data_IF_407564299849
#
_entry.id   IF_407564299849
#
_cell.length_a   1.000
_cell.length_b   1.000
_cell.length_c   1.000
_cell.angle_alpha   90.00
_cell.angle_beta   90.00
_cell.angle_gamma   90.00
#
_symmetry.space_group_name_H-M   'P 1'
#
loop_
_entity.id
_entity.type
_entity.pdbx_description
1 polymer ?
#
# COMPACT_ATOMS: atom_id res chain seq x y z
N UNK A 1 -50.18 -51.65 -33.58
CA UNK A 1 -49.69 -50.38 -32.79
C UNK A 1 -49.00 -50.34 -31.77
N UNK A 2 -47.76 -48.98 -32.04
CA UNK A 2 -46.58 -48.50 -31.43
C UNK A 2 -46.62 -48.53 -29.89
N UNK A 3 -46.06 -49.61 -29.33
CA UNK A 3 -45.46 -49.00 -27.86
C UNK A 3 -43.76 -48.83 -27.60
N UNK A 4 -43.23 -48.34 -28.14
CA UNK A 4 -41.85 -47.78 -27.54
C UNK A 4 -41.85 -46.53 -26.99
N UNK A 5 -41.79 -46.19 -25.80
CA UNK A 5 -41.74 -44.89 -25.07
C UNK A 5 -41.95 -44.49 -23.35
N UNK A 6 -41.68 -45.76 -22.97
CA UNK A 6 -41.67 -46.22 -21.74
C UNK A 6 -40.01 -45.72 -20.47
N UNK A 7 -39.41 -45.93 -21.63
CA UNK A 7 -37.63 -46.26 -21.20
C UNK A 7 -36.65 -44.98 -21.31
N UNK A 8 -37.18 -44.16 -22.55
CA UNK A 8 -36.40 -42.73 -22.64
C UNK A 8 -36.98 -41.26 -21.81
N UNK A 9 -38.15 -41.21 -21.38
CA UNK A 9 -38.76 -40.75 -20.32
C UNK A 9 -37.86 -40.44 -18.89
N UNK A 10 -37.15 -41.69 -18.38
CA UNK A 10 -36.48 -42.25 -16.90
C UNK A 10 -34.88 -41.58 -17.37
N UNK A 11 -34.68 -41.75 -18.77
CA UNK A 11 -32.90 -41.29 -18.92
C UNK A 11 -33.00 -39.98 -19.33
N UNK A 12 -34.01 -39.32 -19.78
CA UNK A 12 -33.93 -37.76 -19.87
C UNK A 12 -34.05 -37.04 -18.58
N UNK A 13 -34.68 -37.78 -17.19
CA UNK A 13 -35.35 -37.10 -16.66
C UNK A 13 -33.98 -37.37 -15.46
N UNK A 14 -33.24 -38.55 -15.56
CA UNK A 14 -31.65 -38.41 -14.80
C UNK A 14 -30.59 -37.34 -15.38
N UNK A 15 -30.71 -37.20 -16.92
CA UNK A 15 -29.84 -36.06 -17.47
C UNK A 15 -30.14 -34.78 -16.58
N UNK A 16 -31.59 -34.62 -17.17
CA UNK A 16 -31.82 -33.05 -16.93
C UNK A 16 -31.35 -32.93 -15.22
N UNK A 17 -31.54 -33.62 -14.11
CA UNK A 17 -31.28 -33.38 -13.00
C UNK A 17 -29.52 -33.76 -12.68
N UNK A 18 -29.28 -34.20 -13.39
CA UNK A 18 -27.60 -34.34 -13.25
C UNK A 18 -26.98 -32.84 -13.91
N UNK A 19 -27.73 -32.57 -14.86
CA UNK A 19 -27.00 -30.93 -15.42
C UNK A 19 -27.47 -30.15 -14.32
N UNK A 20 -28.66 -30.35 -13.87
CA UNK A 20 -29.28 -29.45 -12.81
C UNK A 20 -27.90 -29.14 -11.11
N UNK A 21 -27.81 -30.36 -10.95
CA UNK A 21 -26.26 -30.24 -10.15
C UNK A 21 -25.38 -30.07 -10.12
N UNK A 22 -25.12 -30.06 -11.35
CA UNK A 22 -23.72 -29.48 -12.07
C UNK A 22 -23.63 -27.73 -12.12
N UNK A 23 -24.80 -27.46 -12.73
CA UNK A 23 -25.13 -25.81 -12.43
C UNK A 23 -24.99 -25.78 -11.07
N UNK A 24 -25.58 -25.82 -10.21
CA UNK A 24 -25.75 -25.60 -8.57
C UNK A 24 -24.34 -25.34 -8.02
N UNK A 25 -23.57 -26.43 -8.65
CA UNK A 25 -22.18 -26.76 -8.21
C UNK A 25 -21.14 -25.39 -8.73
N UNK A 26 -21.80 -25.25 -9.28
CA UNK A 26 -20.62 -23.97 -10.59
C UNK A 26 -21.11 -22.86 -10.07
N UNK A 27 -22.41 -22.25 -9.61
CA UNK A 27 -22.55 -21.36 -8.65
C UNK A 27 -22.36 -20.82 -7.22
N UNK A 28 -22.43 -22.13 -6.46
CA UNK A 28 -21.91 -22.65 -5.44
C UNK A 28 -20.09 -22.29 -5.32
N UNK A 29 -19.26 -22.64 -6.09
CA UNK A 29 -17.96 -22.30 -5.97
C UNK A 29 -17.87 -21.09 -6.32
N UNK A 30 -17.55 -20.72 -4.53
CA UNK A 30 -16.91 -19.09 -4.96
C UNK A 30 -16.07 -18.82 -5.81
N UNK A 31 -16.42 -17.91 -7.04
CA UNK A 31 -15.41 -17.72 -8.09
C UNK A 31 -14.06 -17.03 -7.16
N UNK A 32 -13.07 -17.62 -7.20
CA UNK A 32 -11.47 -16.94 -6.67
C UNK A 32 -11.83 -15.30 -7.22
N UNK A 33 -11.85 -14.63 -6.34
CA UNK A 33 -11.46 -13.51 -6.04
C UNK A 33 -9.86 -13.80 -6.04
N UNK A 34 -9.38 -13.73 -7.07
CA UNK A 34 -7.88 -13.54 -6.86
C UNK A 34 -7.80 -12.06 -6.97
N UNK A 35 -8.31 -11.45 -5.73
CA UNK A 35 -7.21 -10.31 -4.95
C UNK A 35 -6.19 -10.46 -5.79
N UNK A 36 -5.36 -9.82 -6.92
CA UNK A 36 -4.04 -9.28 -6.92
C UNK A 36 -3.69 -8.63 -5.94
N UNK A 37 -2.93 -9.51 -4.78
CA UNK A 37 -2.09 -8.72 -4.09
C UNK A 37 -1.22 -8.01 -4.78
N UNK A 38 -1.49 -6.43 -4.71
CA UNK A 38 -0.27 -5.17 -5.16
C UNK A 38 0.60 -5.54 -4.44
N UNK A 39 1.72 -5.54 -5.38
CA UNK A 39 3.00 -5.98 -4.54
C UNK A 39 3.47 -4.05 -4.37
N UNK A 40 3.31 -4.01 -2.99
CA UNK A 40 4.14 -2.87 -2.26
C UNK A 40 5.75 -2.84 -2.22
N UNK A 41 5.90 -4.13 -2.24
CA UNK A 41 7.44 -3.85 -2.51
C UNK A 41 7.94 -3.70 -3.47
N UNK A 42 9.17 -2.79 -3.42
CA UNK A 42 10.08 -2.12 -4.17
C UNK A 42 10.91 -0.60 -3.98
N UNK A 43 11.09 0.11 -5.25
CA UNK A 43 11.43 0.98 -4.92
C UNK A 43 10.51 2.13 -5.58
N UNK A 44 10.25 3.32 -4.97
CA UNK A 44 9.63 4.66 -5.09
C UNK A 44 10.23 5.80 -4.66
N UNK A 45 9.80 6.30 -6.09
CA UNK A 45 10.13 8.10 -5.94
C UNK A 45 9.50 8.65 -5.46
N UNK A 46 9.45 9.84 -4.04
CA UNK A 46 8.75 10.42 -3.59
C UNK A 46 8.95 11.98 -3.23
N UNK A 47 8.56 12.98 -2.98
CA UNK A 47 8.06 14.11 -2.71
C UNK A 47 7.08 13.98 -1.53
N UNK A 48 7.67 15.03 -0.57
CA UNK A 48 6.47 16.00 0.44
C UNK A 48 7.01 17.20 0.31
N UNK A 49 5.79 17.79 1.01
CA UNK A 49 5.95 19.23 1.39
C UNK A 49 5.00 19.69 2.99
N UNK A 50 4.89 20.17 3.54
CA UNK A 50 4.21 20.96 4.52
C UNK A 50 2.88 21.66 4.55
N UNK A 51 1.51 21.07 4.96
CA UNK A 51 0.60 22.05 4.26
C UNK A 51 0.02 23.61 4.47
N UNK A 52 0.93 24.00 5.04
CA UNK A 52 1.20 25.62 5.41
C UNK A 52 1.98 25.79 4.71
N UNK A 53 3.52 25.43 3.92
CA UNK A 53 4.35 26.03 3.27
C UNK A 53 4.61 24.92 1.68
N UNK A 54 4.04 25.04 0.63
CA UNK A 54 4.23 23.75 -0.53
C UNK A 54 5.27 24.44 -1.50
N UNK A 55 6.30 25.46 -1.03
CA UNK A 55 7.82 26.20 -1.32
C UNK A 55 8.61 25.02 -0.93
N UNK A 56 8.59 24.33 0.23
CA UNK A 56 9.41 23.27 0.97
C UNK A 56 9.28 22.27 0.24
N UNK A 57 9.81 21.61 -0.81
CA UNK A 57 9.82 20.49 -1.26
C UNK A 57 10.83 19.15 -0.89
N UNK A 58 10.57 18.52 -0.20
CA UNK A 58 11.51 16.87 0.53
C UNK A 58 11.29 16.23 -1.12
N UNK A 59 12.37 15.48 -0.91
CA UNK A 59 12.70 14.46 -2.53
C UNK A 59 13.23 13.56 -1.81
N UNK A 60 12.71 12.19 -2.02
CA UNK A 60 13.66 10.98 -1.79
C UNK A 60 13.26 9.50 -2.44
N UNK A 61 13.86 8.75 -1.87
CA UNK A 61 13.93 7.37 -2.62
C UNK A 61 13.11 6.57 -1.31
N UNK A 62 12.21 6.15 -1.34
CA UNK A 62 11.88 4.79 -0.41
C UNK A 62 11.50 3.20 -1.18
N UNK A 63 12.99 2.63 0.07
CA UNK A 63 12.69 0.81 -0.55
C UNK A 63 11.93 0.36 0.68
N UNK A 64 10.74 -0.67 0.11
CA UNK A 64 9.96 -1.70 0.94
C UNK A 64 10.13 -2.91 0.57
N UNK A 65 10.90 -3.27 1.52
CA UNK A 65 11.13 -4.85 1.39
C UNK A 65 10.08 -5.82 2.32
N UNK A 66 9.37 -6.60 2.15
CA UNK A 66 8.27 -7.90 3.10
C UNK A 66 8.88 -9.15 2.81
N UNK A 67 9.74 -9.67 2.97
CA UNK A 67 10.45 -11.22 2.68
C UNK A 67 9.83 -11.85 4.67
N UNK A 68 10.33 -10.89 5.41
CA UNK A 68 10.10 -11.51 7.00
C UNK A 68 9.39 -10.55 7.90
N UNK A 69 9.43 -9.20 7.75
CA UNK A 69 8.21 -8.48 8.29
C UNK A 69 8.55 -7.00 6.93
N UNK A 70 7.96 -6.09 7.26
CA UNK A 70 7.65 -4.71 6.56
C UNK A 70 9.03 -4.35 6.72
N UNK A 71 10.10 -3.81 6.42
CA UNK A 71 11.33 -2.80 6.43
C UNK A 71 10.80 -1.56 5.33
N UNK A 72 11.27 -0.59 5.69
CA UNK A 72 10.77 0.74 5.06
C UNK A 72 11.90 1.82 5.44
N UNK A 73 12.95 1.85 4.41
CA UNK A 73 14.01 2.51 4.21
C UNK A 73 14.06 4.00 2.93
N UNK A 74 14.25 4.82 3.59
CA UNK A 74 14.11 6.16 3.22
C UNK A 74 15.57 7.42 2.90
N UNK A 75 15.62 7.35 1.64
CA UNK A 75 16.51 8.70 1.81
C UNK A 75 15.95 9.87 1.13
N UNK A 76 15.81 10.66 2.61
CA UNK A 76 15.17 11.91 2.06
C UNK A 76 16.40 12.99 1.91
N UNK A 77 16.79 14.20 0.60
CA UNK A 77 16.54 15.42 0.29
C UNK A 77 16.04 16.20 0.95
N UNK A 78 16.53 16.96 2.08
CA UNK A 78 15.92 18.38 2.01
C UNK A 78 15.99 19.47 1.55
N UNK A 79 14.98 20.45 1.34
CA UNK A 79 15.23 21.48 0.52
C UNK A 79 16.56 22.33 0.56
N UNK A 80 17.22 22.84 -0.29
CA UNK A 80 18.52 23.09 -0.52
C UNK A 80 19.75 22.53 -0.26
N UNK A 81 19.56 21.13 0.20
CA UNK A 81 20.72 20.07 0.67
C UNK A 81 21.12 18.69 -0.66
N UNK A 82 22.12 19.26 -0.37
CA UNK A 82 23.00 18.28 -1.96
C UNK A 82 23.15 16.98 -1.18
N UNK A 83 22.73 16.55 -0.30
CA UNK A 83 23.57 15.65 0.62
C UNK A 83 21.78 14.53 1.01
N UNK A 84 21.72 13.82 0.97
CA UNK A 84 20.84 13.04 1.01
C UNK A 84 20.68 12.05 2.46
N UNK A 85 19.99 12.05 3.46
CA UNK A 85 19.93 11.16 5.13
C UNK A 85 19.23 9.45 4.64
N UNK A 86 19.92 8.80 5.11
CA UNK A 86 19.12 7.27 5.20
C UNK A 86 18.31 7.05 6.39
N UNK A 87 16.86 7.13 6.19
CA UNK A 87 16.21 6.71 7.53
C UNK A 87 15.64 5.47 7.54
N UNK A 88 15.66 4.87 8.48
CA UNK A 88 14.96 3.90 8.83
C UNK A 88 13.91 3.63 9.80
N UNK A 89 12.43 3.66 9.03
CA UNK A 89 11.41 3.35 9.78
C UNK A 89 11.09 2.45 10.69
N UNK A 90 10.73 3.12 12.22
CA UNK A 90 10.37 2.34 12.85
C UNK A 90 8.84 2.37 13.57
N UNK A 91 8.68 1.08 14.38
CA UNK A 91 6.71 1.33 14.89
C UNK A 91 6.24 0.61 13.41
N UNK A 92 6.26 0.23 12.53
CA UNK A 92 5.93 0.04 11.16
C UNK A 92 4.34 -0.84 11.43
N UNK A 93 3.30 -0.11 10.64
CA UNK A 93 1.78 -1.11 10.78
C UNK A 93 1.29 -1.17 9.49
N UNK A 94 1.17 -2.15 8.58
CA UNK A 94 0.82 -2.48 7.56
C UNK A 94 -1.16 -2.45 7.72
N UNK A 95 -1.70 -2.13 7.17
CA UNK A 95 -3.05 -2.76 6.86
C UNK A 95 -3.69 -2.68 5.54
N UNK A 96 -3.96 -3.55 4.96
CA UNK A 96 -4.39 -3.74 3.22
C UNK A 96 -3.01 -3.05 2.68
N UNK A 97 -3.06 -1.95 2.06
CA UNK A 97 -2.96 -0.98 0.90
C UNK A 97 -2.72 0.12 2.07
N UNK A 98 -2.19 0.13 3.17
CA UNK A 98 -1.99 1.02 3.99
C UNK A 98 -0.39 0.86 4.97
N UNK A 99 0.60 1.49 4.65
CA UNK A 99 1.56 1.52 5.62
C UNK A 99 2.02 2.70 6.27
N UNK A 100 1.73 2.25 7.78
CA UNK A 100 1.76 4.00 8.66
C UNK A 100 3.43 3.64 9.32
N UNK A 101 4.01 4.52 10.29
CA UNK A 101 4.96 4.32 11.35
C UNK A 101 5.48 5.14 11.58
N UNK A 102 7.03 5.88 12.12
CA UNK A 102 7.09 6.96 12.62
C UNK A 102 8.67 6.71 11.99
N UNK A 103 9.31 8.12 11.28
CA UNK A 103 10.32 8.42 11.10
C UNK A 103 11.33 9.38 11.88
N UNK A 104 12.98 8.68 12.37
CA UNK A 104 13.75 9.59 13.50
C UNK A 104 14.67 9.77 12.67
N UNK A 105 14.94 11.21 12.81
CA UNK A 105 15.94 11.95 11.81
C UNK A 105 17.56 11.87 12.43
N UNK A 106 17.88 11.12 12.92
CA UNK A 106 18.92 11.25 13.80
C UNK A 106 20.29 12.39 13.70
N UNK A 107 20.31 12.62 12.35
CA UNK A 107 21.35 13.61 11.82
C UNK A 107 21.03 15.09 12.14
N UNK A 108 19.60 14.95 12.08
CA UNK A 108 19.16 16.63 12.49
C UNK A 108 18.81 17.03 13.76
N UNK A 109 19.44 16.46 14.61
CA UNK A 109 19.95 17.02 16.20
C UNK A 109 19.37 18.81 16.07
N UNK A 110 17.77 19.33 16.58
CA UNK A 110 17.75 19.87 16.73
C UNK A 110 17.79 19.98 18.22
N UNK A 111 18.33 21.46 19.21
CA UNK A 111 18.71 21.25 20.28
C UNK A 111 18.11 20.81 21.25
N UNK A 112 18.38 19.32 21.99
CA UNK A 112 17.74 18.46 22.92
C UNK A 112 17.04 17.17 22.36
N UNK A 113 16.92 16.67 21.33
CA UNK A 113 16.57 15.63 20.57
C UNK A 113 16.83 15.51 18.90
N UNK A 114 15.86 14.60 18.77
CA UNK A 114 15.65 13.75 16.97
C UNK A 114 14.60 14.54 16.51
N UNK A 115 14.39 15.24 15.54
CA UNK A 115 13.73 15.52 14.42
C UNK A 115 12.86 14.15 14.38
N UNK A 116 11.38 13.95 14.96
CA UNK A 116 10.26 12.75 14.86
C UNK A 116 9.09 13.36 14.16
N UNK A 117 8.64 12.19 13.21
CA UNK A 117 7.64 12.60 12.51
C UNK A 117 6.97 11.36 12.09
N UNK A 118 5.97 11.14 12.08
CA UNK A 118 4.83 9.91 11.88
C UNK A 118 4.40 9.97 10.38
N UNK A 119 3.83 8.83 9.48
CA UNK A 119 3.54 8.88 8.45
C UNK A 119 2.71 7.83 8.08
N UNK A 120 2.03 8.16 7.19
CA UNK A 120 0.24 7.11 7.10
C UNK A 120 0.37 6.99 5.44
N UNK A 121 1.14 6.07 4.95
CA UNK A 121 0.96 5.85 3.40
C UNK A 121 0.10 5.34 2.99
N UNK A 122 -1.02 5.66 1.49
CA UNK A 122 -1.94 4.40 1.27
C UNK A 122 -1.58 4.67 -0.05
N UNK A 123 -1.01 3.35 -0.47
CA UNK A 123 -0.96 2.74 -1.71
C UNK A 123 -1.77 2.36 -2.65
N UNK A 124 -2.37 2.84 -3.97
CA UNK A 124 -3.03 2.74 -4.79
C UNK A 124 -2.67 2.23 -6.33
N UNK A 125 -2.71 0.77 -6.33
CA UNK A 125 -2.40 -0.20 -7.25
C UNK A 125 -0.85 -0.13 -6.70
N UNK A 126 -0.32 -0.64 -8.08
CA UNK A 126 1.02 -0.89 -8.25
C UNK A 126 2.02 0.38 -8.61
N UNK A 127 1.57 1.46 -8.52
CA UNK A 127 2.01 3.01 -9.33
C UNK A 127 2.28 4.01 -8.53
N UNK A 128 1.19 3.97 -7.61
CA UNK A 128 1.47 5.64 -6.92
C UNK A 128 0.81 5.63 -5.44
N UNK A 129 1.31 6.17 -4.76
CA UNK A 129 0.81 5.78 -3.36
C UNK A 129 0.75 7.64 -2.76
N UNK A 130 0.08 7.87 -2.05
CA UNK A 130 -0.04 9.14 -1.16
C UNK A 130 -0.18 8.85 0.16
N UNK A 131 0.30 9.73 0.85
CA UNK A 131 0.15 9.95 2.60
C UNK A 131 0.10 11.10 3.03
N UNK A 132 -0.32 11.03 4.68
CA UNK A 132 -0.75 12.07 5.32
C UNK A 132 0.89 11.67 6.53
N UNK A 133 1.12 13.17 6.93
CA UNK A 133 2.53 12.55 8.53
C UNK A 133 2.04 13.87 9.35
N UNK A 134 2.83 13.91 10.01
CA UNK A 134 2.51 15.35 11.61
C UNK A 134 4.09 15.06 12.03
N UNK A 135 4.81 16.37 12.10
CA UNK A 135 5.90 16.55 12.49
C UNK A 135 5.26 16.31 15.00
N UNK A 136 6.08 15.40 15.26
CA UNK A 136 6.01 15.12 16.11
C UNK A 136 6.65 15.99 17.29
N UNK A 137 7.91 15.75 16.94
CA UNK A 137 8.79 16.73 17.91
C UNK A 137 10.07 17.34 17.23
N UNK A 138 10.41 17.90 17.76
CA UNK A 138 11.68 18.97 17.26
C UNK A 138 11.45 19.78 15.39
N UNK A 139 10.33 19.97 15.50
CA UNK A 139 10.12 20.09 13.82
C UNK A 139 10.88 21.51 13.82
N UNK A 140 11.28 21.24 12.18
CA UNK A 140 11.67 22.82 11.32
C UNK A 140 10.51 24.04 11.80
N UNK A 141 11.72 25.39 11.93
CA UNK A 141 10.87 26.24 12.43
C UNK A 141 9.29 26.61 11.64
N UNK A 142 8.74 26.85 12.09
CA UNK A 142 7.00 27.56 11.33
C UNK A 142 6.41 26.37 10.75
N UNK A 143 6.67 24.90 11.15
CA UNK A 143 5.82 23.53 10.36
C UNK A 143 5.14 23.37 12.10
N UNK A 144 5.35 23.67 13.37
CA UNK A 144 4.82 23.06 13.96
C UNK A 144 3.30 22.83 13.89
N UNK A 145 2.75 21.54 14.15
CA UNK A 145 1.07 21.28 13.81
C UNK A 145 1.15 20.93 12.41
N UNK A 146 1.38 21.50 11.26
CA UNK A 146 1.58 20.97 10.11
C UNK A 146 1.57 20.09 9.80
N UNK A 147 0.31 19.51 8.72
CA UNK A 147 0.62 18.07 7.94
C UNK A 147 1.54 17.88 6.91
N UNK A 148 2.15 16.98 6.80
CA UNK A 148 3.14 16.58 6.02
C UNK A 148 2.48 15.80 4.98
N UNK A 149 2.14 16.34 3.57
CA UNK A 149 1.62 15.63 2.36
C UNK A 149 2.53 14.81 1.57
N UNK A 150 2.73 13.76 1.45
CA UNK A 150 2.92 12.52 0.81
C UNK A 150 2.48 12.00 -0.81
N UNK A 151 3.48 12.30 -1.24
CA UNK A 151 2.85 11.56 -2.83
C UNK A 151 4.13 10.71 -3.61
N UNK A 152 3.72 9.81 -4.09
CA UNK A 152 4.85 8.63 -4.49
C UNK A 152 4.95 8.27 -5.35
N UNK A 153 5.73 7.67 -6.82
CA UNK A 153 5.40 6.53 -7.47
C UNK A 153 6.45 5.70 -7.41
N UNK A 154 5.79 4.67 -8.05
CA UNK A 154 6.77 2.96 -8.15
C UNK A 154 7.77 3.76 -9.12
N UNK A 155 9.44 3.38 -9.20
CA UNK A 155 10.39 3.35 -10.29
C UNK A 155 9.86 2.12 -10.80
N UNK A 156 9.65 2.60 -12.31
CA UNK A 156 9.72 1.09 -12.83
C UNK A 156 11.21 1.52 -13.61
N UNK A 157 12.21 0.24 -13.50
CA UNK A 157 13.51 0.07 -13.54
C UNK A 157 13.01 -0.08 -15.16
#
# INVERSE_FOLDING_TARGET
MKRKGKNNSRILTILILLLLVVVVIFFMLPGENTSQSHSLEGNWKFYFTYSNDTSLVYRGDLNITTQDSVTMNFKIIAPKSVRAEQIVARNINQTNNTISGTLIYDRFKIRGGFLTENFNLTFKGDSVFDGVGKCMEYCAEGTENASIIWHGSKHAN
#
